data_IF_182862108854
#
_entry.id   IF_182862108854
#
_cell.length_a   1.000
_cell.length_b   1.000
_cell.length_c   1.000
_cell.angle_alpha   90.00
_cell.angle_beta   90.00
_cell.angle_gamma   90.00
#
_symmetry.space_group_name_H-M   'P 1'
#
loop_
_entity.id
_entity.type
_entity.pdbx_description
1 polymer ?
#
# COMPACT_ATOMS: atom_id res chain seq x y z
N UNK A 1 33.09 -26.98 -15.90
CA UNK A 1 31.87 -27.15 -16.21
C UNK A 1 31.01 -26.56 -15.02
N UNK A 2 31.35 -27.10 -13.68
CA UNK A 2 31.08 -27.02 -12.70
C UNK A 2 30.63 -25.27 -12.16
N UNK A 3 31.88 -24.55 -12.13
CA UNK A 3 31.66 -23.16 -12.00
C UNK A 3 30.92 -22.04 -12.64
N UNK A 4 30.66 -22.00 -13.62
CA UNK A 4 29.18 -22.11 -14.48
C UNK A 4 27.86 -22.23 -13.71
N UNK A 5 27.76 -23.31 -13.19
CA UNK A 5 26.36 -23.76 -12.39
C UNK A 5 26.82 -22.78 -11.49
N UNK A 6 27.82 -23.03 -10.52
CA UNK A 6 27.47 -22.39 -8.90
C UNK A 6 27.39 -20.99 -9.66
N UNK A 7 28.46 -20.09 -10.25
CA UNK A 7 27.46 -18.79 -10.36
C UNK A 7 26.33 -18.53 -11.18
N UNK A 8 25.78 -19.70 -11.87
CA UNK A 8 24.36 -18.92 -12.01
C UNK A 8 23.61 -19.54 -10.68
N UNK A 9 23.66 -20.62 -9.77
CA UNK A 9 23.25 -20.60 -8.99
C UNK A 9 22.90 -19.35 -7.95
N UNK A 10 24.48 -18.64 -7.70
CA UNK A 10 24.33 -17.50 -7.06
C UNK A 10 23.97 -16.21 -7.91
N UNK A 11 23.46 -16.32 -8.62
CA UNK A 11 22.72 -15.25 -9.60
C UNK A 11 21.65 -15.56 -9.51
N UNK A 12 20.98 -16.64 -9.49
CA UNK A 12 19.33 -17.04 -9.47
C UNK A 12 19.12 -16.56 -7.89
N UNK A 13 19.77 -17.09 -6.65
CA UNK A 13 19.63 -16.76 -5.90
C UNK A 13 19.56 -15.54 -5.33
N UNK A 14 20.56 -14.57 -5.79
CA UNK A 14 20.57 -12.69 -6.14
C UNK A 14 19.33 -12.74 -6.55
N UNK A 15 18.83 -12.96 -7.49
CA UNK A 15 17.63 -12.68 -8.05
C UNK A 15 16.55 -12.94 -7.83
N UNK A 16 16.57 -13.77 -6.70
CA UNK A 16 15.48 -14.64 -5.88
C UNK A 16 15.07 -13.99 -4.34
N UNK A 17 16.88 -13.55 -3.76
CA UNK A 17 16.53 -12.20 -2.70
C UNK A 17 16.76 -11.15 -3.53
N UNK A 18 15.65 -11.00 -4.25
CA UNK A 18 15.30 -9.30 -4.91
C UNK A 18 15.65 -8.67 -4.21
N UNK A 19 16.25 -7.30 -4.05
CA UNK A 19 16.68 -6.72 -4.08
C UNK A 19 15.61 -5.23 -3.20
N UNK A 20 15.80 -5.41 -1.67
CA UNK A 20 15.43 -4.57 -0.64
C UNK A 20 15.39 -3.33 -1.35
N UNK A 21 15.34 -2.76 -2.69
CA UNK A 21 14.96 -1.34 -3.23
C UNK A 21 14.31 -1.02 -2.49
N UNK A 22 13.58 -0.41 -1.82
CA UNK A 22 12.25 0.45 -1.14
C UNK A 22 11.12 -0.35 -1.42
N UNK A 23 10.98 -1.45 -1.20
CA UNK A 23 10.05 -1.91 -1.58
C UNK A 23 8.41 -1.47 -0.59
N UNK A 24 8.20 -0.04 -1.60
CA UNK A 24 6.69 0.59 -0.30
C UNK A 24 5.42 -0.03 0.12
N UNK A 25 5.60 0.16 0.97
CA UNK A 25 4.97 -0.89 1.90
C UNK A 25 3.36 -0.12 1.82
N UNK A 26 2.37 -1.12 1.39
CA UNK A 26 1.23 -0.05 0.76
C UNK A 26 -0.03 -1.33 1.93
N UNK A 27 -0.46 -0.53 2.33
CA UNK A 27 -2.11 -0.62 3.44
C UNK A 27 -3.60 -0.33 3.10
N UNK A 28 -4.27 -0.60 2.77
CA UNK A 28 -5.44 -0.41 2.75
C UNK A 28 -6.64 -0.36 3.91
N UNK A 29 -6.58 0.95 4.37
CA UNK A 29 -7.99 1.07 5.28
C UNK A 29 -9.16 1.47 5.35
N UNK A 30 -10.35 0.70 5.56
CA UNK A 30 -11.73 1.23 5.19
C UNK A 30 -11.89 1.48 6.29
N UNK A 31 -12.76 3.11 6.09
CA UNK A 31 -13.92 3.39 7.02
C UNK A 31 -15.56 3.78 6.62
N UNK A 32 -16.00 3.07 7.31
CA UNK A 32 -17.44 3.43 7.53
C UNK A 32 -17.66 4.35 7.17
N UNK A 33 -18.43 5.33 6.15
CA UNK A 33 -18.98 6.89 6.18
C UNK A 33 -20.51 6.86 6.23
N UNK A 34 -21.15 7.92 6.94
CA UNK A 34 -22.24 8.26 6.73
C UNK A 34 -22.95 8.36 5.14
N UNK A 35 -21.95 9.12 4.80
CA UNK A 35 -22.27 9.75 3.33
C UNK A 35 -20.57 9.22 2.72
N UNK A 36 -20.55 9.57 1.02
CA UNK A 36 -19.88 9.47 0.44
C UNK A 36 -19.17 10.48 -0.23
N UNK A 37 -18.40 11.73 0.47
CA UNK A 37 -18.27 12.69 0.50
C UNK A 37 -16.23 12.86 0.15
N UNK A 38 -16.39 12.46 -1.27
CA UNK A 38 -14.67 12.32 -1.52
C UNK A 38 -13.79 13.36 -0.89
N UNK A 39 -14.45 14.41 -0.42
CA UNK A 39 -13.27 15.62 0.25
C UNK A 39 -13.42 15.29 1.81
N UNK A 40 -13.98 14.49 2.16
CA UNK A 40 -13.99 14.22 3.57
C UNK A 40 -13.55 12.75 3.79
N UNK A 41 -13.49 11.88 3.20
CA UNK A 41 -12.82 10.78 2.78
C UNK A 41 -11.10 11.10 2.76
N UNK A 42 -10.94 12.03 1.57
CA UNK A 42 -9.57 12.54 1.34
C UNK A 42 -8.82 12.96 2.78
N UNK A 43 -9.47 13.99 3.90
CA UNK A 43 -9.10 15.06 4.85
C UNK A 43 -8.79 13.54 5.88
N UNK A 44 -9.93 12.43 5.93
CA UNK A 44 -9.61 11.16 6.98
C UNK A 44 -8.51 10.12 6.68
N UNK A 45 -8.13 9.96 5.11
CA UNK A 45 -7.40 8.83 4.92
C UNK A 45 -6.09 9.73 5.20
N UNK A 46 -5.28 11.48 5.18
CA UNK A 46 -4.70 11.94 5.81
C UNK A 46 -4.45 11.86 7.01
N UNK A 47 -5.69 12.17 7.63
CA UNK A 47 -5.28 12.11 8.97
C UNK A 47 -4.44 10.63 9.65
N UNK A 48 -5.56 9.75 9.22
CA UNK A 48 -5.31 8.38 9.71
C UNK A 48 -3.65 8.02 9.04
N UNK A 49 -3.29 8.27 7.97
CA UNK A 49 -1.65 8.04 7.61
C UNK A 49 -1.17 8.73 8.21
N UNK A 50 -0.87 10.21 8.82
CA UNK A 50 -0.17 10.94 9.44
C UNK A 50 0.12 10.72 10.91
N UNK A 51 -1.32 9.98 11.73
CA UNK A 51 -1.67 9.85 13.12
C UNK A 51 -1.66 8.34 13.34
N UNK A 52 -1.36 7.24 12.52
CA UNK A 52 -1.84 6.08 12.71
C UNK A 52 -0.25 5.37 12.68
N UNK A 53 0.95 5.73 11.41
CA UNK A 53 2.30 5.14 11.06
C UNK A 53 3.14 6.27 10.39
N UNK A 54 2.66 7.21 10.33
CA UNK A 54 3.08 7.97 9.47
C UNK A 54 2.86 7.92 8.15
N UNK A 55 2.37 7.30 7.50
CA UNK A 55 2.36 6.94 6.13
C UNK A 55 1.56 7.99 5.33
N UNK A 56 1.88 8.08 3.96
CA UNK A 56 1.45 9.08 3.33
C UNK A 56 0.63 8.49 2.46
N UNK A 57 -1.01 9.27 1.96
CA UNK A 57 -1.81 8.68 1.22
C UNK A 57 -1.60 8.21 -0.71
N UNK A 58 -1.13 7.45 -0.62
CA UNK A 58 -1.31 7.06 -2.17
C UNK A 58 -2.60 7.21 -3.09
N UNK A 59 -3.61 7.09 -2.71
CA UNK A 59 -5.11 7.16 -3.28
C UNK A 59 -6.27 7.23 -1.88
N UNK A 60 -7.43 7.42 -2.50
CA UNK A 60 -8.86 7.22 -1.47
C UNK A 60 -9.90 6.97 -2.54
N UNK A 61 -10.75 6.10 -2.02
CA UNK A 61 -11.61 5.64 -3.12
C UNK A 61 -12.86 6.31 -2.35
N UNK A 62 -14.59 6.66 -2.67
CA UNK A 62 -15.29 6.54 -1.91
C UNK A 62 -16.40 5.67 -2.45
N UNK A 63 -16.55 4.47 -2.00
CA UNK A 63 -17.72 3.43 -2.87
C UNK A 63 -19.10 3.95 -1.68
N UNK A 64 -20.41 4.00 -2.41
CA UNK A 64 -21.42 4.28 -2.71
C UNK A 64 -22.40 3.01 -2.67
N UNK A 65 -22.67 2.22 -1.93
CA UNK A 65 -23.59 1.02 -2.14
C UNK A 65 -25.29 1.82 -1.81
N UNK A 66 -25.84 0.86 -2.29
CA UNK A 66 -27.51 1.51 -1.76
C UNK A 66 -27.90 2.03 -0.62
N UNK A 67 -27.25 1.35 0.61
CA UNK A 67 -27.25 1.50 2.19
C UNK A 67 -26.32 1.88 2.68
N UNK A 68 -25.18 2.21 2.45
CA UNK A 68 -24.04 2.49 3.23
C UNK A 68 -23.17 2.95 2.30
N UNK A 69 -21.81 4.22 2.93
CA UNK A 69 -21.05 4.07 2.31
C UNK A 69 -19.47 4.20 2.96
N UNK A 70 -18.60 3.76 2.22
CA UNK A 70 -16.81 3.63 2.67
C UNK A 70 -16.75 3.99 2.02
N UNK A 71 -14.97 4.95 3.10
CA UNK A 71 -14.13 5.48 2.27
C UNK A 71 -13.01 4.54 2.35
N UNK A 72 -12.42 4.48 1.76
CA UNK A 72 -10.91 3.36 1.39
C UNK A 72 -9.94 4.04 0.99
N UNK A 73 -8.90 4.33 1.85
CA UNK A 73 -7.20 4.82 1.86
C UNK A 73 -6.81 3.65 1.85
N UNK A 74 -5.66 3.84 0.45
CA UNK A 74 -4.23 3.26 0.41
C UNK A 74 -3.32 4.29 0.86
N UNK A 75 -2.83 3.97 1.88
CA UNK A 75 -1.85 4.72 2.87
C UNK A 75 -0.88 3.52 2.46
N UNK A 76 0.58 4.48 2.37
CA UNK A 76 2.06 3.79 1.89
C UNK A 76 3.15 4.37 2.74
N UNK A 77 4.10 3.24 3.01
CA UNK A 77 5.27 3.86 3.63
C UNK A 77 7.07 3.17 2.60
N UNK A 78 7.58 4.16 3.02
CA UNK A 78 8.74 3.66 2.56
C UNK A 78 9.73 2.78 3.02
#
# INVERSE_FOLDING_TARGET
>A
MEARYVALCLVLLLVLHGDPTLAETCRQFVKPHPFCFSAMCKANCYLEGKFSDGSYVKGYECQSHAFHSVCVCYLCKN
#
